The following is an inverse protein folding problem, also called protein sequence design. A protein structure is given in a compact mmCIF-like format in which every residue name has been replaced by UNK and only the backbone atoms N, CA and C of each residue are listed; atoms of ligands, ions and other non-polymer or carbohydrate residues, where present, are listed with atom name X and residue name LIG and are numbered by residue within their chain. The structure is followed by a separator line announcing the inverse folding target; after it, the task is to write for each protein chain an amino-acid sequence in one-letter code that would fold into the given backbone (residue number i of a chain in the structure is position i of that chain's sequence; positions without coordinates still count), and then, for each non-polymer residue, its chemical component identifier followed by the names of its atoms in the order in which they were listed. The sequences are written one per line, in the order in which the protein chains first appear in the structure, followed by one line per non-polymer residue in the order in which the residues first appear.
data_IF_611913502577
#
_entry.id   IF_611913502577
#
_cell.length_a   1.000
_cell.length_b   1.000
_cell.length_c   1.000
_cell.angle_alpha   90.00
_cell.angle_beta   90.00
_cell.angle_gamma   90.00
#
_symmetry.space_group_name_H-M   'P 1'
#
loop_
_entity.id
_entity.type
_entity.pdbx_description
1 polymer ?
#
# COMPACT_ATOMS: atom_id res chain seq x y z
N UNK A 1 19.46 4.71 -33.98
CA UNK A 1 18.36 5.33 -32.94
C UNK A 1 18.95 4.59 -31.34
N UNK A 2 18.10 5.83 -30.57
CA UNK A 2 18.21 5.70 -29.34
C UNK A 2 17.14 4.96 -28.49
N UNK A 3 16.78 3.55 -28.69
CA UNK A 3 15.11 3.12 -28.38
C UNK A 3 14.75 3.73 -27.19
N UNK A 4 15.79 3.90 -26.54
CA UNK A 4 15.70 4.49 -24.72
C UNK A 4 15.14 5.84 -24.82
N UNK A 5 15.41 6.94 -25.63
CA UNK A 5 14.91 8.23 -25.81
C UNK A 5 13.34 7.88 -26.89
N UNK A 6 13.49 7.29 -27.80
CA UNK A 6 12.16 7.48 -28.65
C UNK A 6 11.17 6.36 -27.70
N UNK A 7 10.98 5.56 -27.09
CA UNK A 7 10.40 5.06 -25.78
C UNK A 7 9.65 6.64 -24.54
N UNK A 8 10.59 6.64 -24.00
CA UNK A 8 10.56 8.28 -23.26
C UNK A 8 9.28 9.60 -24.42
N UNK A 9 9.90 9.55 -24.97
CA UNK A 9 9.07 10.21 -26.25
C UNK A 9 7.62 9.73 -26.11
N UNK A 10 7.54 8.51 -26.43
CA UNK A 10 6.26 8.05 -27.09
C UNK A 10 5.93 7.85 -25.67
N UNK A 11 6.28 7.48 -24.27
CA UNK A 11 5.43 8.17 -23.06
C UNK A 11 4.83 9.22 -22.92
N UNK A 12 5.82 9.97 -23.30
CA UNK A 12 5.57 11.66 -22.72
C UNK A 12 4.54 11.94 -23.85
N UNK A 13 4.19 11.49 -24.86
CA UNK A 13 3.16 12.07 -26.28
C UNK A 13 1.90 10.93 -26.09
N UNK A 14 1.65 10.11 -25.50
CA UNK A 14 0.46 8.82 -25.06
C UNK A 14 0.24 8.91 -24.02
N UNK A 15 0.93 8.89 -23.02
CA UNK A 15 0.70 9.16 -21.53
C UNK A 15 0.53 10.25 -20.78
N UNK A 16 1.35 11.40 -21.29
CA UNK A 16 1.59 12.30 -20.44
C UNK A 16 2.05 12.82 -19.18
N UNK A 17 1.16 13.40 -18.62
CA UNK A 17 1.64 13.81 -16.91
C UNK A 17 -0.06 13.49 -16.76
N UNK A 18 0.03 12.35 -16.29
CA UNK A 18 -1.19 11.85 -15.34
C UNK A 18 -1.70 12.59 -14.28
N UNK A 19 -1.06 12.94 -13.53
CA UNK A 19 -1.39 13.90 -12.09
C UNK A 19 -1.69 15.06 -12.81
N UNK A 20 -1.21 15.95 -13.75
CA UNK A 20 -1.83 17.22 -14.28
C UNK A 20 -2.68 16.95 -15.02
N UNK A 21 -3.44 15.80 -15.28
CA UNK A 21 -4.35 15.67 -16.41
C UNK A 21 -5.78 15.39 -15.20
N UNK A 22 -5.38 14.90 -14.23
CA UNK A 22 -6.36 14.26 -13.17
C UNK A 22 -6.69 15.78 -12.54
N UNK A 23 -5.88 16.95 -11.92
CA UNK A 23 -5.39 17.92 -11.71
C UNK A 23 -6.34 18.62 -12.32
N UNK A 24 -6.58 18.89 -13.62
CA UNK A 24 -7.10 19.62 -14.60
C UNK A 24 -8.37 19.42 -14.64
N UNK A 25 -8.91 17.93 -14.84
CA UNK A 25 -10.02 17.56 -14.24
C UNK A 25 -10.83 17.84 -13.05
N UNK A 26 -10.31 18.09 -12.02
CA UNK A 26 -10.96 18.01 -10.66
C UNK A 26 -10.68 19.80 -10.51
N UNK A 27 -10.76 20.39 -11.24
CA UNK A 27 -10.60 21.79 -11.29
C UNK A 27 -11.30 22.40 -11.96
N UNK A 28 -11.97 21.45 -13.05
CA UNK A 28 -12.74 21.33 -13.90
C UNK A 28 -14.36 21.10 -13.80
N UNK A 29 -14.17 20.09 -12.80
CA UNK A 29 -15.26 19.64 -11.78
C UNK A 29 -15.85 20.67 -10.64
N UNK A 30 -14.49 21.37 -10.21
CA UNK A 30 -14.82 22.24 -9.24
C UNK A 30 -15.69 23.27 -9.86
N UNK A 31 -15.28 23.81 -11.40
CA UNK A 31 -16.08 25.32 -11.67
C UNK A 31 -17.17 25.10 -11.98
N UNK A 32 -17.63 23.28 -12.33
CA UNK A 32 -19.22 23.61 -12.89
C UNK A 32 -19.91 23.43 -11.60
N UNK A 33 -19.10 22.74 -10.41
CA UNK A 33 -19.98 22.53 -9.37
C UNK A 33 -20.54 24.18 -8.43
N UNK A 34 -19.27 25.17 -8.66
CA UNK A 34 -19.94 26.57 -8.25
C UNK A 34 -21.19 27.36 -9.22
N UNK A 35 -20.94 26.86 -10.89
CA UNK A 35 -21.83 27.13 -11.60
C UNK A 35 -23.22 26.58 -11.39
N UNK A 36 -23.14 25.32 -10.95
CA UNK A 36 -24.50 24.64 -10.69
C UNK A 36 -25.66 25.49 -9.02
N UNK A 37 -24.03 25.73 -8.23
CA UNK A 37 -24.18 26.23 -7.18
C UNK A 37 -25.31 28.00 -7.43
N UNK A 38 -24.57 28.23 -8.59
CA UNK A 38 -24.89 29.85 -8.47
C UNK A 38 -26.25 29.85 -9.81
N UNK A 39 -26.42 29.10 -10.95
CA UNK A 39 -27.03 29.51 -11.67
C UNK A 39 -28.89 28.22 -11.85
N UNK A 40 -28.41 27.51 -10.57
CA UNK A 40 -29.60 26.89 -10.42
C UNK A 40 -29.14 25.33 -11.33
N UNK A 41 -30.15 25.00 -11.62
CA UNK A 41 -30.14 23.42 -11.78
C UNK A 41 -30.45 22.80 -13.46
N UNK A 42 -29.70 23.69 -14.34
CA UNK A 42 -29.96 23.31 -16.06
C UNK A 42 -29.49 21.94 -16.14
N UNK A 43 -30.25 21.49 -17.14
CA UNK A 43 -29.80 19.51 -17.50
C UNK A 43 -28.46 19.79 -18.34
N UNK A 44 -27.97 20.75 -18.80
CA UNK A 44 -26.57 20.44 -19.86
C UNK A 44 -25.78 20.19 -18.68
N UNK A 45 -25.91 21.45 -17.51
CA UNK A 45 -24.48 21.44 -16.86
C UNK A 45 -24.46 20.05 -15.89
N UNK A 46 -25.87 19.36 -15.57
CA UNK A 46 -25.40 17.53 -15.32
C UNK A 46 -24.93 16.84 -16.35
N UNK A 47 -25.15 16.96 -17.38
CA UNK A 47 -24.53 16.22 -18.48
C UNK A 47 -22.88 16.72 -18.34
N UNK A 48 -22.69 17.72 -18.42
CA UNK A 48 -21.41 18.18 -18.41
C UNK A 48 -20.66 17.68 -17.40
N UNK A 49 -21.41 17.55 -15.97
CA UNK A 49 -20.60 17.06 -14.70
C UNK A 49 -20.31 15.52 -15.05
N UNK A 50 -21.53 14.76 -15.01
CA UNK A 50 -21.42 13.57 -15.34
C UNK A 50 -20.30 12.66 -16.32
N UNK A 51 -19.85 13.63 -17.68
CA UNK A 51 -18.66 13.57 -18.30
C UNK A 51 -17.83 13.66 -18.01
N UNK A 52 -17.36 14.45 -17.20
CA UNK A 52 -16.19 14.94 -16.20
C UNK A 52 -15.66 14.09 -15.08
N UNK A 53 -17.04 13.34 -14.35
CA UNK A 53 -16.60 12.33 -13.44
C UNK A 53 -16.35 10.84 -14.24
N UNK A 54 -16.97 10.52 -15.49
CA UNK A 54 -16.41 9.73 -16.14
C UNK A 54 -14.92 9.49 -16.93
N UNK A 55 -14.79 10.98 -16.99
CA UNK A 55 -13.09 11.10 -17.90
C UNK A 55 -12.03 10.87 -16.12
N UNK A 56 -12.47 11.63 -14.92
CA UNK A 56 -11.68 11.49 -14.09
C UNK A 56 -11.90 10.18 -13.94
N UNK A 57 -12.88 9.24 -13.73
CA UNK A 57 -13.08 7.55 -13.35
C UNK A 57 -11.69 6.99 -13.95
N UNK A 58 -11.90 7.17 -15.36
CA UNK A 58 -11.02 6.84 -16.38
C UNK A 58 -9.23 7.11 -15.74
N UNK A 59 -9.30 7.88 -15.94
CA UNK A 59 -7.76 8.93 -15.75
C UNK A 59 -7.21 8.22 -14.11
N UNK A 60 -8.40 7.96 -12.66
CA UNK A 60 -7.95 7.79 -12.08
C UNK A 60 -7.32 5.97 -11.74
N UNK A 61 -8.26 5.24 -12.54
CA UNK A 61 -7.65 3.59 -13.29
C UNK A 61 -6.60 3.70 -13.52
N UNK A 62 -6.33 4.60 -14.85
CA UNK A 62 -4.95 4.76 -15.28
C UNK A 62 -3.65 5.11 -14.53
N UNK A 63 -4.14 5.84 -13.66
CA UNK A 63 -3.07 6.23 -12.78
C UNK A 63 -2.58 5.34 -11.44
N UNK A 64 -3.58 4.23 -11.15
CA UNK A 64 -3.31 3.44 -10.49
C UNK A 64 -2.79 2.42 -10.84
N UNK A 65 -3.13 1.85 -12.25
CA UNK A 65 -2.24 0.68 -12.69
C UNK A 65 -0.95 1.25 -13.09
N UNK A 66 -0.76 2.21 -13.19
CA UNK A 66 0.90 3.23 -13.41
C UNK A 66 1.22 2.77 -12.03
N UNK A 67 0.64 3.45 -10.97
CA UNK A 67 1.70 3.36 -9.74
C UNK A 67 1.70 1.52 -9.50
N UNK A 68 1.00 0.69 -9.49
CA UNK A 68 0.69 -0.70 -9.50
C UNK A 68 1.96 -1.40 -10.01
N UNK A 69 1.97 -0.62 -11.35
CA UNK A 69 3.45 -1.13 -12.57
C UNK A 69 4.68 -0.80 -11.65
N UNK A 70 4.62 0.39 -11.39
CA UNK A 70 6.08 1.32 -10.51
C UNK A 70 6.17 0.45 -9.06
N UNK A 71 5.56 -0.12 -8.45
CA UNK A 71 5.52 -0.65 -7.19
C UNK A 71 5.69 -2.02 -7.56
N UNK A 72 5.47 -2.77 -8.60
CA UNK A 72 6.00 -3.66 -9.05
C UNK A 72 7.40 -3.83 -9.72
N UNK A 73 8.06 -2.61 -9.88
CA UNK A 73 9.25 -2.43 -10.71
C UNK A 73 10.06 -2.33 -9.87
N UNK A 74 10.07 -1.75 -8.92
CA UNK A 74 10.15 -1.08 -7.88
C UNK A 74 10.47 -2.94 -6.66
N UNK A 75 9.57 -2.84 -6.34
CA UNK A 75 9.73 -4.90 -5.50
C UNK A 75 10.92 -5.68 -6.51
N UNK A 76 10.89 -5.77 -7.85
CA UNK A 76 11.81 -6.59 -8.32
C UNK A 76 13.29 -6.12 -8.46
N UNK A 77 13.20 -4.88 -8.45
CA UNK A 77 14.62 -4.05 -7.72
C UNK A 77 15.06 -4.55 -6.39
N UNK A 78 13.93 -4.39 -5.59
CA UNK A 78 14.88 -4.29 -4.18
C UNK A 78 14.44 -5.35 -3.20
N UNK A 79 13.76 -6.50 -4.20
CA UNK A 79 13.89 -8.06 -4.04
C UNK A 79 13.11 -8.05 -2.03
N UNK A 80 13.63 -8.90 -1.18
CA UNK A 80 13.31 -8.93 0.22
C UNK A 80 13.77 -7.51 1.07
N UNK A 81 14.69 -6.68 0.32
CA UNK A 81 15.02 -5.49 1.51
C UNK A 81 14.05 -4.39 1.38
N UNK A 82 13.07 -4.68 0.89
CA UNK A 82 11.91 -3.53 0.62
C UNK A 82 11.26 -3.62 2.20
N UNK A 83 12.19 -3.90 3.42
CA UNK A 83 11.74 -3.42 4.99
C UNK A 83 10.83 -2.13 4.91
N UNK A 84 11.24 -0.90 4.19
CA UNK A 84 10.56 -0.02 4.31
C UNK A 84 9.28 0.33 3.87
N UNK A 85 8.63 -0.74 2.96
CA UNK A 85 7.36 -1.03 2.22
C UNK A 85 6.78 -1.40 3.44
N UNK A 86 7.10 -2.63 4.14
CA UNK A 86 6.44 -3.40 4.83
C UNK A 86 6.21 -2.99 6.68
N UNK A 87 7.21 -1.59 6.82
CA UNK A 87 7.12 -1.23 8.22
C UNK A 87 5.93 -0.18 7.95
N UNK A 88 6.32 0.37 6.43
CA UNK A 88 4.69 1.59 6.54
C UNK A 88 3.64 0.91 6.52
N UNK A 89 3.54 -0.36 5.71
CA UNK A 89 2.06 -0.86 5.77
C UNK A 89 1.80 -1.49 6.81
N UNK A 90 2.84 -2.32 7.39
CA UNK A 90 2.59 -2.16 8.64
C UNK A 90 1.90 -1.05 9.84
N UNK A 91 2.82 -0.59 9.49
CA UNK A 91 1.95 0.67 10.65
C UNK A 91 0.67 1.44 10.07
N UNK A 92 0.33 1.58 8.45
CA UNK A 92 -0.62 1.37 8.23
C UNK A 92 -2.03 0.73 8.70
N UNK A 93 -1.73 -0.53 9.20
CA UNK A 93 -2.76 -1.53 9.07
C UNK A 93 -2.77 -1.43 10.95
N UNK A 94 -1.64 -0.48 11.86
CA UNK A 94 -1.73 -0.77 12.98
C UNK A 94 -2.13 0.55 13.37
N UNK A 95 -3.02 1.39 12.34
CA UNK A 95 -3.80 2.44 12.77
C UNK A 95 -5.11 1.75 13.59
N UNK A 96 -5.60 0.57 14.00
CA UNK A 96 -5.88 -0.54 14.93
C UNK A 96 -5.04 -0.23 16.15
N UNK A 97 -4.63 0.66 17.06
CA UNK A 97 -3.53 0.78 18.51
C UNK A 97 -4.66 -0.33 19.39
N UNK A 98 -3.60 -1.23 19.51
CA UNK A 98 -3.86 -2.37 20.63
C UNK A 98 -4.36 -1.58 21.87
N UNK A 99 -4.97 -2.15 22.87
CA UNK A 99 -5.80 -1.47 24.32
C UNK A 99 -4.28 -1.97 24.87
N UNK A 100 -4.44 -0.95 25.97
CA UNK A 100 -3.27 -1.43 26.91
C UNK A 100 -3.75 -2.76 27.92
N UNK A 101 -4.79 -3.22 27.69
CA UNK A 101 -5.02 -4.56 28.51
C UNK A 101 -4.42 -5.68 27.46
N UNK A 102 -4.76 -5.18 25.87
CA UNK A 102 -4.08 -6.45 24.88
C UNK A 102 -2.56 -6.47 25.50
N UNK A 103 -2.09 -5.22 24.89
CA UNK A 103 0.07 -4.72 24.95
C UNK A 103 0.26 -5.64 26.73
N UNK A 104 -0.61 -5.46 28.21
CA UNK A 104 -0.13 -6.17 29.23
C UNK A 104 -0.28 -7.34 28.86
N UNK A 105 -1.26 -7.99 28.66
CA UNK A 105 -1.32 -9.80 28.12
C UNK A 105 -0.10 -10.18 27.98
N UNK A 106 -0.04 -9.80 26.55
CA UNK A 106 1.08 -9.92 25.74
C UNK A 106 2.64 -9.96 26.68
N UNK A 107 2.94 -8.71 27.06
CA UNK A 107 4.15 -8.65 28.09
C UNK A 107 4.14 -9.24 29.19
N UNK A 108 3.32 -9.87 29.82
CA UNK A 108 3.48 -10.27 31.11
C UNK A 108 3.25 -11.95 30.88
N UNK A 109 2.99 -12.51 29.32
CA UNK A 109 2.56 -14.02 29.00
C UNK A 109 4.28 -14.16 28.33
N UNK A 110 4.80 -13.12 28.09
CA UNK A 110 6.54 -13.09 27.81
C UNK A 110 7.17 -13.50 28.30
N UNK A 111 7.98 -14.77 28.76
CA UNK A 111 8.68 -15.78 29.48
C UNK A 111 10.78 -14.92 29.19
N UNK A 112 10.64 -15.10 30.18
CA UNK A 112 11.96 -13.80 30.40
C UNK A 112 13.39 -14.13 29.25
N UNK A 113 13.28 -15.73 28.80
CA UNK A 113 13.99 -16.32 27.74
C UNK A 113 12.99 -15.50 25.96
N UNK A 114 12.12 -15.28 25.74
CA UNK A 114 11.65 -14.88 24.75
C UNK A 114 12.51 -13.19 23.96
N UNK A 115 13.31 -12.66 24.37
CA UNK A 115 13.91 -11.83 23.32
C UNK A 115 14.68 -12.38 22.13
N UNK A 116 13.82 -11.99 21.47
CA UNK A 116 14.24 -12.15 19.57
C UNK A 116 15.86 -11.83 19.26
N UNK A 117 16.12 -13.15 19.00
CA UNK A 117 17.68 -12.54 18.16
C UNK A 117 17.69 -11.71 17.00
N UNK A 118 18.76 -10.67 17.11
CA UNK A 118 18.97 -9.07 16.01
C UNK A 118 17.69 -9.45 14.85
N UNK A 119 17.67 -10.65 14.20
CA UNK A 119 16.74 -11.05 12.77
C UNK A 119 16.02 -11.46 12.90
N UNK A 120 14.79 -11.71 14.66
CA UNK A 120 13.69 -11.28 14.71
C UNK A 120 12.89 -12.70 13.97
N UNK A 121 13.53 -13.78 13.83
CA UNK A 121 12.74 -15.08 13.60
C UNK A 121 13.85 -16.53 14.70
N UNK A 122 13.43 -16.82 15.23
CA UNK A 122 13.32 -18.70 15.83
C UNK A 122 13.80 -19.63 15.47
N UNK A 123 14.96 -20.00 15.90
CA UNK A 123 15.04 -21.64 15.75
C UNK A 123 14.28 -22.13 16.54
N UNK A 124 13.60 -22.86 16.41
CA UNK A 124 12.83 -23.80 17.14
C UNK A 124 14.00 -24.98 17.71
N UNK A 125 14.52 -24.46 18.78
CA UNK A 125 15.23 -25.85 19.33
C UNK A 125 14.61 -26.78 20.31
N UNK A 126 13.61 -27.23 19.98
CA UNK A 126 12.71 -28.92 20.30
C UNK A 126 13.01 -29.88 19.99
N UNK A 127 14.19 -30.14 19.07
CA UNK A 127 14.82 -31.09 19.17
C UNK A 127 16.03 -31.71 19.14
N UNK A 128 16.52 -31.09 20.24
CA UNK A 128 18.51 -31.39 20.51
C UNK A 128 18.08 -31.55 22.70
N UNK A 129 17.83 -32.58 22.86
CA UNK A 129 18.08 -33.08 24.20
C UNK A 129 17.73 -32.19 25.75
N UNK A 130 17.11 -33.17 26.29
CA UNK A 130 17.60 -32.67 28.03
C UNK A 130 16.68 -33.30 28.80
N UNK A 131 17.35 -34.54 29.26
CA UNK A 131 16.30 -35.71 30.32
C UNK A 131 15.90 -34.79 31.38
N UNK A 132 14.94 -35.11 31.95
CA UNK A 132 15.04 -35.77 33.07
C UNK A 132 13.70 -36.54 33.66
N UNK A 133 13.63 -37.95 33.79
CA UNK A 133 12.93 -38.39 35.49
C UNK A 133 13.04 -39.78 35.40
N UNK A 134 13.68 -40.52 36.73
CA UNK A 134 14.02 -41.79 36.44
C UNK A 134 12.13 -42.66 37.02
N UNK A 135 12.47 -43.85 36.35
CA UNK A 135 12.16 -44.85 37.03
C UNK A 135 11.51 -45.95 35.68
N UNK A 136 12.00 -46.90 35.00
CA UNK A 136 11.27 -48.64 35.04
C UNK A 136 12.15 -49.46 33.86
N UNK A 137 12.97 -50.29 35.05
CA UNK A 137 13.33 -51.37 34.54
C UNK A 137 12.04 -52.48 35.19
N UNK A 138 11.49 -53.54 34.37
CA UNK A 138 12.26 -54.23 33.50
C UNK A 138 11.43 -54.79 32.08
N UNK A 139 12.01 -55.26 30.95
CA UNK A 139 12.56 -56.58 30.93
C UNK A 139 13.57 -56.40 29.49
#
# INVERSE_FOLDING_TARGET
MNLKHTLKTWNWDVFGDLNSKIKNKLEELQNIQIRLSNSGFPKDLFLSESNIHHDLDVLLRRHECFLLDRSRVKWLQEGDLNDSFFHVYIKYKQCRVPTFDEINDIVFSLDANFTPDPDGFRVNSSSIVGMSLVKMFPW
#
